data_IF_129641974730
#
_entry.id   IF_129641974730
#
_cell.length_a   1.000
_cell.length_b   1.000
_cell.length_c   1.000
_cell.angle_alpha   90.00
_cell.angle_beta   90.00
_cell.angle_gamma   90.00
#
_symmetry.space_group_name_H-M   'P 1'
#
loop_
_entity.id
_entity.type
_entity.pdbx_description
1 polymer ?
#
# COMPACT_ATOMS: atom_id res chain seq x y z
N UNK A 1 -39.04 32.01 -21.44
CA UNK A 1 -39.51 30.52 -20.53
C UNK A 1 -38.01 29.70 -20.45
N UNK A 2 -38.93 29.51 -19.12
CA UNK A 2 -37.76 28.64 -18.01
C UNK A 2 -37.35 26.87 -18.55
N UNK A 3 -35.87 26.66 -17.99
CA UNK A 3 -35.39 25.60 -17.42
C UNK A 3 -35.75 24.22 -18.55
N UNK A 4 -34.76 23.99 -18.70
CA UNK A 4 -33.71 22.79 -18.16
C UNK A 4 -32.54 22.26 -18.02
N UNK A 5 -31.94 23.06 -17.13
CA UNK A 5 -30.67 22.68 -16.40
C UNK A 5 -31.26 20.85 -16.08
N UNK A 6 -30.70 19.98 -17.20
CA UNK A 6 -30.27 18.65 -16.45
C UNK A 6 -28.83 17.85 -16.73
N UNK A 7 -28.35 18.39 -15.42
CA UNK A 7 -27.54 17.77 -14.37
C UNK A 7 -25.79 17.25 -15.69
N UNK A 8 -25.19 18.62 -14.81
CA UNK A 8 -23.65 18.45 -15.09
C UNK A 8 -22.81 17.34 -14.18
N UNK A 9 -23.97 16.79 -13.31
CA UNK A 9 -23.97 16.02 -12.08
C UNK A 9 -23.69 14.30 -12.38
N UNK A 10 -24.49 13.81 -13.44
CA UNK A 10 -24.17 12.02 -13.91
C UNK A 10 -23.49 12.15 -14.22
N UNK A 11 -22.20 12.21 -14.10
CA UNK A 11 -20.70 11.20 -14.33
C UNK A 11 -20.98 10.08 -14.05
N UNK A 12 -21.20 8.88 -14.05
CA UNK A 12 -21.00 7.67 -13.22
C UNK A 12 -19.41 7.15 -13.20
N UNK A 13 -18.85 7.65 -14.19
CA UNK A 13 -17.10 7.58 -14.63
C UNK A 13 -16.35 8.11 -12.86
N UNK A 14 -17.23 9.46 -12.32
CA UNK A 14 -16.75 10.07 -11.27
C UNK A 14 -17.02 9.31 -9.99
N UNK A 15 -18.05 8.53 -9.67
CA UNK A 15 -18.94 7.43 -8.50
C UNK A 15 -17.81 6.39 -8.63
N UNK A 16 -17.74 5.82 -9.54
CA UNK A 16 -17.15 4.18 -9.96
C UNK A 16 -15.77 4.63 -9.39
N UNK A 17 -14.78 5.32 -9.92
CA UNK A 17 -13.28 5.94 -9.60
C UNK A 17 -13.25 5.74 -8.14
N UNK A 18 -14.13 6.77 -7.16
CA UNK A 18 -14.11 6.69 -5.37
C UNK A 18 -14.88 5.29 -5.01
N UNK A 19 -15.54 4.35 -5.46
CA UNK A 19 -15.98 3.33 -5.29
C UNK A 19 -15.05 1.80 -5.33
N UNK A 20 -14.12 2.59 -6.35
CA UNK A 20 -12.67 1.39 -6.67
C UNK A 20 -11.61 1.85 -5.53
N UNK A 21 -11.42 3.26 -5.61
CA UNK A 21 -11.06 3.76 -4.17
C UNK A 21 -11.04 3.55 -3.11
N UNK A 22 -12.46 3.34 -2.32
CA UNK A 22 -12.71 3.02 -1.06
C UNK A 22 -12.43 1.45 -1.19
N UNK A 23 -12.87 0.66 -2.27
CA UNK A 23 -12.91 -1.13 -1.90
C UNK A 23 -11.36 -1.51 -1.88
N UNK A 24 -10.69 -1.07 -2.81
CA UNK A 24 -8.89 -1.24 -2.77
C UNK A 24 -8.18 -1.00 -2.01
N UNK A 25 -8.94 0.55 -1.06
CA UNK A 25 -8.29 0.84 0.02
C UNK A 25 -8.55 -0.09 1.10
N UNK A 26 -9.72 -0.89 1.42
CA UNK A 26 -10.23 -1.70 2.71
C UNK A 26 -9.50 -2.76 2.35
N UNK A 27 -8.86 -3.46 1.01
CA UNK A 27 -8.02 -4.48 0.79
C UNK A 27 -7.24 -4.43 1.29
N UNK A 28 -6.01 -3.35 1.11
CA UNK A 28 -5.51 -3.24 1.37
C UNK A 28 -4.97 -2.70 2.12
N UNK A 29 -5.59 -1.87 3.71
CA UNK A 29 -5.97 -1.68 4.87
C UNK A 29 -5.83 -3.39 5.75
N UNK A 30 -7.45 -4.03 5.00
CA UNK A 30 -6.89 -5.42 5.67
C UNK A 30 -5.86 -6.03 5.92
N UNK A 31 -5.00 -6.43 4.37
CA UNK A 31 -4.00 -7.02 4.57
C UNK A 31 -2.99 -6.79 5.37
N UNK A 32 -2.54 -5.24 5.43
CA UNK A 32 -1.81 -4.67 6.32
C UNK A 32 -1.86 -5.28 7.88
N UNK A 33 -3.30 -5.50 8.26
CA UNK A 33 -3.25 -5.66 9.50
C UNK A 33 -3.42 -6.81 9.92
N UNK A 34 -3.46 -7.80 8.58
CA UNK A 34 -3.29 -9.51 8.51
C UNK A 34 -1.82 -9.62 8.61
N UNK A 35 -1.14 -8.79 8.04
CA UNK A 35 -0.02 -9.03 7.47
C UNK A 35 1.46 -8.69 8.79
N UNK A 36 0.58 -7.71 9.31
CA UNK A 36 1.24 -7.43 10.77
C UNK A 36 0.78 -8.08 11.58
N UNK A 37 -0.06 -8.55 11.74
CA UNK A 37 -0.63 -9.83 12.65
C UNK A 37 0.35 -11.30 12.54
N UNK A 38 0.73 -11.24 11.63
CA UNK A 38 2.19 -12.19 11.27
C UNK A 38 3.25 -11.99 11.74
N UNK A 39 4.12 -10.79 11.30
CA UNK A 39 4.70 -10.32 11.90
C UNK A 39 5.10 -10.25 13.26
N UNK A 40 4.35 -10.17 14.12
CA UNK A 40 4.19 -9.85 15.43
C UNK A 40 4.68 -11.02 15.60
N UNK A 41 4.51 -12.08 15.51
CA UNK A 41 4.84 -13.92 15.49
C UNK A 41 6.15 -13.53 15.62
N UNK A 42 7.10 -12.77 15.04
CA UNK A 42 8.46 -12.29 15.38
C UNK A 42 9.10 -12.53 16.90
N UNK A 43 8.29 -11.72 18.20
CA UNK A 43 8.30 -11.24 19.28
C UNK A 43 7.95 -12.61 19.83
N UNK A 44 7.21 -13.47 19.66
CA UNK A 44 6.88 -14.67 20.01
C UNK A 44 8.14 -15.94 20.14
N UNK A 45 9.40 -15.30 19.15
CA UNK A 45 10.38 -16.24 18.60
C UNK A 45 10.35 -16.64 17.16
N UNK A 46 11.63 -17.37 17.02
CA UNK A 46 12.36 -18.10 15.56
C UNK A 46 10.89 -19.22 15.25
N UNK A 47 10.96 -19.70 16.12
CA UNK A 47 10.29 -21.47 15.82
C UNK A 47 8.57 -20.75 15.46
N UNK A 48 7.85 -19.46 16.23
CA UNK A 48 6.86 -19.21 15.82
C UNK A 48 6.73 -18.62 14.42
N UNK A 49 7.26 -17.60 14.08
CA UNK A 49 7.47 -17.19 12.87
C UNK A 49 7.76 -18.20 11.49
N UNK A 50 8.55 -18.57 11.99
CA UNK A 50 9.02 -19.70 10.89
C UNK A 50 7.99 -21.04 10.41
N UNK A 51 7.20 -21.47 11.69
CA UNK A 51 6.52 -22.37 11.24
C UNK A 51 5.16 -21.88 10.86
N UNK A 52 4.77 -20.20 11.19
CA UNK A 52 4.05 -19.60 10.44
C UNK A 52 4.41 -19.46 8.68
N UNK A 53 5.18 -18.99 8.20
CA UNK A 53 5.72 -19.11 7.43
C UNK A 53 5.54 -20.54 6.66
N UNK A 54 6.22 -21.29 7.07
CA UNK A 54 5.89 -22.80 6.49
C UNK A 54 4.64 -23.34 6.08
N UNK A 55 3.76 -23.49 7.23
CA UNK A 55 2.34 -23.18 7.14
C UNK A 55 1.45 -22.98 5.69
N UNK A 56 1.86 -21.16 5.78
CA UNK A 56 1.61 -20.43 4.33
C UNK A 56 2.18 -20.57 3.03
N UNK A 57 3.26 -21.63 2.91
CA UNK A 57 3.73 -22.02 1.53
C UNK A 57 3.37 -23.30 1.66
N UNK A 58 2.78 -24.03 2.55
CA UNK A 58 1.92 -25.46 2.74
C UNK A 58 0.36 -25.19 2.32
N UNK A 59 -0.34 -23.84 1.90
CA UNK A 59 -1.15 -23.25 1.58
C UNK A 59 -0.94 -22.75 0.14
N UNK A 60 -0.45 -23.08 -0.97
CA UNK A 60 -0.19 -22.64 -1.81
C UNK A 60 -1.27 -21.49 -2.75
N UNK A 61 -2.63 -22.16 -2.72
CA UNK A 61 -3.84 -21.55 -3.42
C UNK A 61 -4.14 -20.06 -2.56
N UNK A 62 -4.27 -19.97 -1.14
CA UNK A 62 -4.06 -19.36 0.28
C UNK A 62 -3.20 -17.77 -0.64
N UNK A 63 -2.00 -18.36 -0.64
CA UNK A 63 -0.54 -17.56 -1.13
C UNK A 63 -0.78 -17.04 -2.20
N UNK A 64 -1.54 -17.25 -3.60
CA UNK A 64 -1.50 -17.15 -4.30
C UNK A 64 -2.69 -16.81 -4.56
N UNK A 65 -3.68 -16.75 -4.18
CA UNK A 65 -4.90 -16.10 -4.08
C UNK A 65 -4.83 -14.41 -3.43
N UNK A 66 -3.73 -14.69 -2.54
CA UNK A 66 -3.92 -12.97 -2.08
C UNK A 66 -2.80 -12.40 -2.70
N UNK A 67 -1.99 -12.54 -3.26
CA UNK A 67 -0.80 -12.20 -4.21
C UNK A 67 -1.36 -11.87 -5.36
N UNK A 68 -2.21 -12.52 -6.62
CA UNK A 68 -3.34 -12.26 -7.07
C UNK A 68 -3.87 -10.64 -6.76
N UNK A 69 -4.65 -10.66 -5.62
CA UNK A 69 -5.99 -9.95 -4.75
C UNK A 69 -5.01 -8.71 -4.97
N UNK A 70 -4.12 -8.92 -4.14
CA UNK A 70 -3.31 -7.44 -3.85
C UNK A 70 -2.47 -7.06 -5.02
N UNK A 71 -2.16 -7.58 -6.44
CA UNK A 71 -1.71 -6.91 -7.06
C UNK A 71 -2.83 -6.25 -7.71
N UNK A 72 -3.76 -6.66 -7.92
CA UNK A 72 -4.81 -6.13 -8.53
C UNK A 72 -5.15 -4.67 -7.77
N UNK A 73 -5.59 -4.95 -6.70
CA UNK A 73 -5.70 -3.89 -5.85
C UNK A 73 -5.25 -2.98 -5.44
N UNK A 74 -3.73 -2.85 -5.53
CA UNK A 74 -2.90 -1.94 -5.57
C UNK A 74 -2.88 -1.38 -7.14
N UNK A 75 -2.67 -1.75 -7.91
CA UNK A 75 -2.67 -1.34 -9.30
C UNK A 75 -3.62 -0.63 -9.28
N UNK A 76 -5.18 -0.84 -8.90
CA UNK A 76 -6.31 -0.55 -8.97
C UNK A 76 -6.18 0.98 -8.34
N UNK A 77 -5.97 0.60 -6.91
CA UNK A 77 -5.58 1.93 -5.76
C UNK A 77 -4.85 3.08 -6.61
N UNK A 78 -3.49 3.00 -6.94
CA UNK A 78 -2.69 4.03 -7.24
C UNK A 78 -3.36 3.92 -8.79
N UNK A 79 -3.99 3.88 -9.76
CA UNK A 79 -4.38 4.25 -11.14
C UNK A 79 -5.43 5.04 -10.41
N UNK A 80 -6.56 4.84 -9.34
CA UNK A 80 -7.35 5.82 -9.36
C UNK A 80 -7.26 7.22 -8.03
N UNK A 81 -6.06 6.80 -7.46
CA UNK A 81 -5.71 7.54 -6.39
C UNK A 81 -5.07 8.42 -7.81
N UNK A 82 -4.01 8.73 -8.88
CA UNK A 82 -3.67 9.21 -9.53
C UNK A 82 -4.31 10.49 -9.99
N UNK A 83 -5.56 9.57 -10.83
CA UNK A 83 -6.64 10.15 -11.89
C UNK A 83 -7.42 11.30 -10.68
N UNK A 84 -7.55 10.88 -9.55
CA UNK A 84 -8.76 11.77 -8.18
C UNK A 84 -7.75 12.94 -7.95
N UNK A 85 -6.21 12.54 -7.91
CA UNK A 85 -5.19 13.93 -8.20
C UNK A 85 -5.15 14.58 -9.02
N UNK A 86 -5.03 14.40 -10.31
CA UNK A 86 -4.66 15.13 -11.29
C UNK A 86 -6.54 16.34 -11.41
N UNK A 87 -7.61 15.27 -11.42
CA UNK A 87 -8.63 15.65 -11.61
C UNK A 87 -8.57 16.87 -10.43
N UNK A 88 -8.41 16.67 -9.56
CA UNK A 88 -8.23 17.89 -8.07
C UNK A 88 -7.41 18.92 -8.30
N UNK A 89 -6.41 18.63 -9.08
CA UNK A 89 -5.41 19.49 -9.41
C UNK A 89 -6.03 20.33 -10.88
N UNK A 90 -6.53 20.01 -11.92
CA UNK A 90 -7.15 20.70 -12.50
C UNK A 90 -8.32 21.53 -12.43
N UNK A 91 -8.97 20.90 -11.31
CA UNK A 91 -10.38 21.67 -10.22
C UNK A 91 -9.68 22.63 -10.24
N UNK A 92 -8.71 22.92 -9.63
CA UNK A 92 -7.84 24.58 -8.77
C UNK A 92 -7.27 25.12 -9.59
N UNK A 93 -7.36 24.92 -10.66
CA UNK A 93 -6.50 25.70 -11.96
C UNK A 93 -7.59 27.31 -12.52
N UNK A 94 -9.04 26.93 -11.86
CA UNK A 94 -9.88 27.86 -11.88
C UNK A 94 -9.96 29.01 -11.07
N UNK A 95 -8.89 29.05 -9.95
CA UNK A 95 -8.79 30.09 -8.59
C UNK A 95 -9.01 28.79 -7.26
N UNK A 96 -8.85 29.29 -6.01
CA UNK A 96 -9.03 28.59 -5.13
C UNK A 96 -10.67 28.35 -5.04
N UNK A 97 -11.25 27.42 -4.49
CA UNK A 97 -12.68 27.01 -4.44
C UNK A 97 -12.98 27.67 -3.46
N UNK A 98 -13.78 28.64 -3.37
CA UNK A 98 -14.17 28.88 -1.86
C UNK A 98 -14.18 28.73 -0.91
N UNK A 99 -13.43 29.00 -0.04
CA UNK A 99 -12.97 28.77 1.30
C UNK A 99 -14.14 28.14 2.17
N UNK A 100 -15.36 28.04 1.83
CA UNK A 100 -16.48 27.78 2.79
C UNK A 100 -16.34 26.16 3.56
N UNK A 101 -15.76 25.18 2.44
CA UNK A 101 -16.53 24.25 3.19
C UNK A 101 -15.73 22.62 2.67
N UNK A 102 -14.38 23.32 2.56
CA UNK A 102 -13.44 21.63 1.97
C UNK A 102 -11.68 22.02 2.46
N UNK A 103 -11.61 22.11 4.19
CA UNK A 103 -10.18 21.75 4.37
C UNK A 103 -10.15 19.97 4.02
N UNK A 104 -9.01 19.92 2.90
CA UNK A 104 -8.48 18.69 2.64
C UNK A 104 -7.72 18.34 4.10
N UNK A 105 -8.24 18.16 5.08
CA UNK A 105 -7.34 16.92 5.65
C UNK A 105 -6.04 16.99 5.50
N UNK A 106 -5.26 17.39 6.51
CA UNK A 106 -3.71 17.23 6.65
C UNK A 106 -3.29 15.30 6.18
N UNK A 107 -3.93 14.32 6.55
CA UNK A 107 -4.11 13.29 5.49
C UNK A 107 -4.19 13.48 4.25
N UNK A 108 -4.63 14.38 3.68
CA UNK A 108 -5.38 14.05 2.03
C UNK A 108 -4.16 14.65 1.74
N UNK A 109 -3.75 15.83 2.04
CA UNK A 109 -2.58 16.48 1.65
C UNK A 109 -1.40 15.50 1.18
N UNK A 110 -1.08 15.18 2.14
CA UNK A 110 0.26 13.79 2.40
C UNK A 110 0.13 12.53 1.45
N UNK A 111 -1.37 12.21 1.73
CA UNK A 111 -1.28 11.02 0.62
C UNK A 111 -0.64 10.60 -0.74
N UNK A 112 -0.72 11.42 -1.56
CA UNK A 112 0.45 10.99 -2.76
C UNK A 112 1.95 11.02 -2.46
N UNK A 113 2.39 11.64 -1.06
CA UNK A 113 3.65 11.32 -0.61
C UNK A 113 4.45 9.99 0.10
N UNK A 114 3.38 9.84 1.29
CA UNK A 114 3.00 8.79 1.66
C UNK A 114 2.97 7.61 1.04
N UNK A 115 2.15 7.80 -0.56
CA UNK A 115 2.03 6.46 -1.34
C UNK A 115 2.92 6.61 -2.05
N UNK A 116 4.24 7.19 -2.39
CA UNK A 116 5.42 6.68 -3.39
C UNK A 116 6.50 6.60 -2.35
N UNK A 117 6.36 7.01 -0.82
CA UNK A 117 7.30 6.10 0.56
C UNK A 117 6.71 4.53 0.29
N UNK A 118 5.87 3.90 0.13
CA UNK A 118 4.85 3.08 0.40
C UNK A 118 5.34 2.26 -0.49
N UNK A 119 5.35 2.61 -1.93
CA UNK A 119 5.61 1.94 -2.82
C UNK A 119 6.92 1.68 -3.15
N UNK A 120 7.91 2.21 -2.64
CA UNK A 120 9.68 2.24 -2.45
C UNK A 120 9.84 1.18 -2.00
N UNK A 121 8.85 1.20 -0.44
CA UNK A 121 9.37 0.02 0.65
C UNK A 121 8.52 -1.31 -0.03
N UNK A 122 7.15 -1.39 -0.92
CA UNK A 122 7.18 -2.62 -1.39
C UNK A 122 7.66 -3.15 -2.28
N UNK A 123 8.91 -2.35 -3.21
CA UNK A 123 9.24 -2.51 -4.05
C UNK A 123 10.25 -3.63 -3.53
N UNK A 124 10.97 -2.83 -2.61
CA UNK A 124 12.50 -2.95 -1.66
C UNK A 124 12.13 -4.56 -0.69
N UNK A 125 10.53 -4.74 -0.89
CA UNK A 125 10.12 -6.16 0.47
C UNK A 125 9.93 -6.98 -0.57
N UNK A 126 9.30 -6.93 -1.95
CA UNK A 126 9.07 -8.28 -2.73
C UNK A 126 10.46 -8.84 -3.02
N UNK A 127 11.51 -7.60 -3.71
CA UNK A 127 13.02 -8.01 -4.10
C UNK A 127 13.72 -8.67 -3.15
N UNK A 128 13.69 -8.77 -1.33
CA UNK A 128 14.25 -9.08 -0.53
C UNK A 128 13.36 -10.60 -0.08
N UNK A 129 12.09 -10.42 0.28
CA UNK A 129 11.36 -11.67 1.13
C UNK A 129 10.82 -12.66 -0.53
N UNK A 130 10.34 -11.71 -1.45
CA UNK A 130 9.86 -12.47 -2.36
C UNK A 130 10.28 -13.24 -3.47
N UNK A 131 11.37 -12.18 -4.32
CA UNK A 131 12.11 -12.79 -5.19
C UNK A 131 13.15 -13.42 -4.78
N UNK A 132 13.95 -12.61 -3.55
CA UNK A 132 15.05 -13.21 -2.84
C UNK A 132 16.44 -12.80 -3.91
N UNK A 133 16.58 -11.34 -4.08
CA UNK A 133 17.25 -11.09 -5.14
C UNK A 133 18.32 -10.24 -4.49
N UNK A 134 17.81 -9.71 -3.44
CA UNK A 134 18.47 -8.60 -2.33
C UNK A 134 18.68 -9.26 -1.20
N UNK A 135 19.94 -10.22 -1.33
CA UNK A 135 20.79 -10.74 0.45
C UNK A 135 21.09 -10.15 1.20
N UNK A 136 20.79 -9.40 1.77
CA UNK A 136 21.01 -8.42 3.05
C UNK A 136 21.60 -8.92 3.72
N UNK A 137 23.27 -8.50 4.25
CA UNK A 137 23.75 -9.07 5.34
C UNK A 137 24.67 -10.39 5.21
N UNK A 138 24.95 -10.96 3.99
CA UNK A 138 25.53 -11.96 3.17
C UNK A 138 24.41 -13.65 4.14
N UNK A 139 23.52 -13.37 4.46
CA UNK A 139 22.13 -14.28 4.86
C UNK A 139 21.73 -14.99 3.58
N UNK A 140 22.05 -16.46 3.48
CA UNK A 140 21.99 -17.25 2.54
C UNK A 140 20.64 -17.40 2.08
N UNK A 141 19.75 -17.53 0.85
CA UNK A 141 18.30 -17.38 0.71
C UNK A 141 17.21 -18.85 0.73
N UNK A 142 18.36 -19.62 1.82
CA UNK A 142 17.40 -20.93 2.55
C UNK A 142 17.65 -20.25 3.97
N UNK A 143 18.28 -19.53 4.43
CA UNK A 143 17.88 -19.05 5.99
C UNK A 143 16.73 -18.71 6.58
N UNK A 144 16.20 -19.21 7.50
CA UNK A 144 15.23 -18.98 8.21
C UNK A 144 14.68 -17.52 8.33
N UNK A 145 13.12 -17.56 7.47
CA UNK A 145 12.83 -16.29 7.74
C UNK A 145 13.22 -15.03 8.60
N UNK A 146 12.92 -15.45 10.14
CA UNK A 146 13.22 -14.49 11.42
C UNK A 146 14.70 -14.41 10.83
N UNK A 147 15.65 -14.80 10.68
CA UNK A 147 17.09 -14.13 10.13
C UNK A 147 17.13 -12.89 8.87
N UNK A 148 16.17 -13.69 7.74
CA UNK A 148 16.13 -12.45 6.53
C UNK A 148 15.49 -11.44 7.30
N UNK A 149 14.62 -10.99 8.23
CA UNK A 149 14.01 -9.92 9.01
C UNK A 149 15.09 -9.20 9.35
N UNK A 150 15.60 -10.01 10.33
CA UNK A 150 17.08 -9.37 11.35
C UNK A 150 17.60 -8.81 10.23
N UNK A 151 18.43 -9.12 9.24
CA UNK A 151 19.49 -9.17 8.23
C UNK A 151 19.26 -7.70 7.91
N UNK A 152 17.60 -7.40 7.61
CA UNK A 152 16.95 -6.31 6.66
C UNK A 152 17.12 -5.07 7.55
N UNK A 153 17.15 -5.27 9.06
CA UNK A 153 16.75 -4.20 10.24
C UNK A 153 18.25 -3.88 10.75
N UNK A 154 19.62 -4.64 10.65
CA UNK A 154 20.51 -4.76 10.70
C UNK A 154 20.93 -3.58 9.75
N UNK A 155 21.31 -3.54 8.48
CA UNK A 155 21.67 -2.29 7.58
C UNK A 155 22.04 -1.26 7.67
N UNK A 156 22.90 -0.47 7.85
CA UNK A 156 23.01 0.97 8.17
C UNK A 156 22.30 1.82 7.50
N UNK A 157 21.81 1.44 6.38
CA UNK A 157 21.10 2.44 5.82
C UNK A 157 19.72 3.07 6.10
N UNK A 158 19.18 2.10 6.91
CA UNK A 158 17.87 1.74 7.53
C UNK A 158 18.00 3.04 8.51
N UNK A 159 19.52 2.72 9.12
CA UNK A 159 19.78 3.27 10.77
C UNK A 159 19.76 4.90 9.84
N UNK A 160 20.45 5.42 9.31
CA UNK A 160 20.59 6.72 9.17
C UNK A 160 18.96 7.73 8.70
N UNK A 161 17.89 6.87 8.41
CA UNK A 161 16.38 7.80 8.21
C UNK A 161 15.76 7.80 9.93
N UNK A 162 16.79 7.08 11.17
CA UNK A 162 16.15 6.86 12.08
C UNK A 162 16.90 7.59 13.40
N UNK A 163 17.90 8.44 12.46
CA UNK A 163 19.10 9.10 13.63
C UNK A 163 18.60 10.80 13.07
N UNK A 164 17.09 11.49 12.87
CA UNK A 164 17.21 12.73 12.71
C UNK A 164 15.98 13.02 13.30
#
# INVERSE_FOLDING_TARGET
>A
MSASSYCSSCRPASIGKKVVMALSGLVLAGFVLGHMTGNLLMFKGPEAINAYAAWLHDNPGLLWGARIVLILSTIAHIWTGILLTLENRAAREGGPAVDATRRASLSSRTMPYSGVVILAFLVFHLLHFTFRQLALGGVDFGDNVYKMVIAGFTQPAVAVFLHR
#
